data_IF_853196763579
#
_entry.id   IF_853196763579
#
_cell.length_a   1.000
_cell.length_b   1.000
_cell.length_c   1.000
_cell.angle_alpha   90.00
_cell.angle_beta   90.00
_cell.angle_gamma   90.00
#
_symmetry.space_group_name_H-M   'P 1'
#
loop_
_entity.id
_entity.type
_entity.pdbx_description
1 polymer ?
#
# COMPACT_ATOMS: atom_id res chain seq x y z
N UNK A 1 2.94 -5.94 -50.11
CA UNK A 1 3.15 -7.58 -49.76
C UNK A 1 4.71 -7.73 -49.76
N UNK A 2 5.78 -7.23 -50.49
CA UNK A 2 7.05 -8.38 -50.28
C UNK A 2 7.87 -8.04 -49.04
N UNK A 3 7.53 -6.35 -48.59
CA UNK A 3 8.03 -6.41 -47.13
C UNK A 3 7.73 -7.65 -45.99
N UNK A 4 6.11 -8.07 -46.49
CA UNK A 4 5.87 -8.74 -45.23
C UNK A 4 6.34 -10.66 -45.74
N UNK A 5 6.41 -10.58 -46.68
CA UNK A 5 7.07 -11.81 -47.38
C UNK A 5 8.28 -12.04 -46.74
N UNK A 6 9.43 -11.02 -46.60
CA UNK A 6 10.72 -10.91 -46.36
C UNK A 6 10.45 -11.04 -44.74
N UNK A 7 10.03 -10.65 -44.08
CA UNK A 7 9.85 -10.33 -42.33
C UNK A 7 8.68 -11.91 -42.04
N UNK A 8 8.61 -12.54 -42.79
CA UNK A 8 7.77 -14.40 -42.39
C UNK A 8 9.03 -15.36 -42.57
N UNK A 9 9.93 -14.82 -43.85
CA UNK A 9 11.34 -15.71 -44.37
C UNK A 9 11.92 -15.44 -43.26
N UNK A 10 12.20 -14.08 -42.65
CA UNK A 10 13.64 -13.67 -41.11
C UNK A 10 12.81 -14.84 -39.70
N UNK A 11 11.13 -14.19 -39.75
CA UNK A 11 10.86 -15.40 -38.83
C UNK A 11 11.26 -16.57 -39.01
N UNK A 12 10.67 -17.38 -39.38
CA UNK A 12 10.74 -18.64 -40.20
C UNK A 12 11.76 -18.77 -39.98
N UNK A 13 13.10 -18.33 -40.19
CA UNK A 13 14.49 -19.24 -40.32
C UNK A 13 15.22 -18.76 -39.28
N UNK A 14 14.80 -17.44 -37.95
CA UNK A 14 15.20 -16.82 -36.82
C UNK A 14 14.42 -17.34 -35.62
N UNK A 15 13.43 -18.18 -35.48
CA UNK A 15 11.90 -18.06 -34.84
C UNK A 15 12.92 -18.66 -33.49
N UNK A 16 14.04 -19.51 -33.56
CA UNK A 16 14.45 -20.25 -32.54
C UNK A 16 15.23 -18.99 -31.73
N UNK A 17 15.65 -17.84 -32.03
CA UNK A 17 16.51 -16.48 -31.47
C UNK A 17 15.34 -15.37 -30.95
N UNK A 18 14.37 -15.58 -31.39
CA UNK A 18 12.96 -14.39 -30.88
C UNK A 18 13.06 -15.13 -30.05
N UNK A 19 12.43 -16.65 -30.03
CA UNK A 19 11.41 -17.33 -28.97
C UNK A 19 11.73 -17.57 -27.69
N UNK A 20 13.46 -17.77 -27.64
CA UNK A 20 14.10 -17.84 -26.38
C UNK A 20 14.15 -16.45 -25.82
N UNK A 21 13.80 -15.25 -26.39
CA UNK A 21 13.83 -13.86 -25.90
C UNK A 21 12.56 -13.39 -25.09
N UNK A 22 11.40 -14.03 -26.17
CA UNK A 22 10.01 -13.88 -25.78
C UNK A 22 9.19 -14.45 -24.23
N UNK A 23 9.77 -15.52 -24.39
CA UNK A 23 9.87 -16.57 -23.56
C UNK A 23 10.69 -15.93 -22.32
N UNK A 24 11.53 -15.63 -22.07
CA UNK A 24 12.47 -15.16 -20.91
C UNK A 24 11.95 -14.17 -20.27
N UNK A 25 10.96 -13.24 -20.65
CA UNK A 25 10.18 -12.26 -20.61
C UNK A 25 9.08 -12.71 -19.29
N UNK A 26 8.36 -13.76 -20.27
CA UNK A 26 7.07 -14.30 -19.54
C UNK A 26 8.04 -15.33 -18.48
N UNK A 27 8.85 -15.94 -18.75
CA UNK A 27 9.57 -17.08 -17.51
C UNK A 27 10.11 -16.22 -16.42
N UNK A 28 10.80 -14.87 -16.59
CA UNK A 28 11.24 -14.12 -15.70
C UNK A 28 10.06 -13.59 -14.82
N UNK A 29 8.92 -13.16 -15.48
CA UNK A 29 7.83 -12.74 -14.85
C UNK A 29 7.38 -14.42 -13.47
N UNK A 30 6.86 -15.49 -14.21
CA UNK A 30 6.56 -16.42 -13.28
C UNK A 30 7.23 -16.89 -12.31
N UNK A 31 8.75 -17.03 -13.03
CA UNK A 31 9.85 -17.18 -11.92
C UNK A 31 9.84 -15.98 -11.19
N UNK A 32 9.76 -14.83 -11.02
CA UNK A 32 9.63 -13.55 -10.04
C UNK A 32 8.36 -13.72 -9.19
N UNK A 33 7.08 -14.50 -9.85
CA UNK A 33 6.07 -14.47 -8.57
C UNK A 33 6.16 -15.50 -8.13
N UNK A 34 6.43 -16.70 -8.70
CA UNK A 34 6.35 -18.43 -7.95
C UNK A 34 7.88 -17.92 -6.21
N UNK A 35 8.86 -17.03 -6.95
CA UNK A 35 9.54 -16.70 -5.82
C UNK A 35 9.45 -15.90 -4.37
N UNK A 36 8.46 -15.09 -5.01
CA UNK A 36 8.57 -13.83 -3.98
C UNK A 36 6.68 -14.59 -3.33
N UNK A 37 6.11 -14.96 -3.96
CA UNK A 37 4.85 -15.69 -3.30
C UNK A 37 4.88 -16.92 -2.67
N UNK A 38 5.15 -17.72 -3.61
CA UNK A 38 5.70 -18.98 -3.02
C UNK A 38 6.64 -19.93 -1.93
N UNK A 39 7.72 -19.05 -1.84
CA UNK A 39 8.82 -18.89 -1.26
C UNK A 39 8.79 -17.93 -0.28
N UNK A 40 9.44 -17.26 -0.54
CA UNK A 40 9.40 -15.45 0.55
C UNK A 40 8.14 -15.30 1.05
N UNK A 41 7.10 -14.98 0.74
CA UNK A 41 5.79 -14.46 1.45
C UNK A 41 5.30 -15.59 2.78
N UNK A 42 5.35 -16.93 2.18
CA UNK A 42 4.81 -18.23 2.71
C UNK A 42 5.88 -18.76 3.79
N UNK A 43 7.24 -17.79 3.57
CA UNK A 43 8.29 -18.25 4.87
C UNK A 43 7.77 -17.18 5.47
N UNK A 44 7.72 -15.76 5.44
CA UNK A 44 7.18 -15.04 6.28
C UNK A 44 6.06 -15.00 7.20
N UNK A 45 6.25 -15.37 9.10
CA UNK A 45 4.99 -15.23 9.23
C UNK A 45 4.22 -13.76 9.52
N UNK A 46 2.95 -13.70 9.00
CA UNK A 46 2.60 -12.15 9.86
C UNK A 46 1.17 -12.66 10.72
N UNK A 47 0.94 -11.46 11.24
CA UNK A 47 0.06 -11.87 12.50
C UNK A 47 -0.96 -10.66 12.51
N UNK A 48 -2.05 -10.97 13.37
CA UNK A 48 -2.65 -9.80 13.50
C UNK A 48 -3.12 -9.35 14.75
N UNK A 49 -3.23 -8.16 15.33
CA UNK A 49 -3.04 -7.54 16.25
C UNK A 49 -4.36 -7.29 16.51
N UNK A 50 -5.37 -6.87 17.53
CA UNK A 50 -6.65 -6.62 17.36
C UNK A 50 -6.21 -5.07 18.43
N UNK A 51 -6.78 -4.15 18.16
CA UNK A 51 -6.08 -2.85 18.66
C UNK A 51 -7.91 -2.24 19.14
N UNK A 52 -7.93 -2.34 20.67
CA UNK A 52 -9.19 -2.01 21.04
C UNK A 52 -8.98 0.01 21.70
N UNK A 53 -9.40 0.93 21.04
CA UNK A 53 -8.87 2.17 21.35
C UNK A 53 -9.62 2.54 23.06
N UNK A 54 -9.26 3.43 23.50
CA UNK A 54 -9.97 4.01 24.83
C UNK A 54 -11.25 4.58 24.12
N UNK A 55 -12.43 5.00 26.07
CA UNK A 55 -13.51 5.47 25.20
C UNK A 55 -13.25 6.49 25.05
N UNK A 56 -12.39 7.35 25.24
CA UNK A 56 -12.51 8.85 24.92
C UNK A 56 -10.67 9.01 24.14
N UNK A 57 -10.98 9.64 23.24
CA UNK A 57 -9.17 9.84 22.22
C UNK A 57 -9.22 11.53 22.48
N UNK A 58 -8.81 12.06 23.22
CA UNK A 58 -8.38 13.80 23.17
C UNK A 58 -7.51 14.21 22.21
N UNK A 59 -6.52 12.99 21.95
CA UNK A 59 -4.81 13.41 20.96
C UNK A 59 -5.25 13.84 19.61
N UNK A 60 -5.36 14.94 19.21
CA UNK A 60 -5.29 15.38 17.64
C UNK A 60 -4.90 14.05 17.11
N UNK A 61 -5.86 14.21 15.98
CA UNK A 61 -5.39 13.51 14.61
C UNK A 61 -4.00 13.51 14.21
N UNK A 62 -3.00 14.74 14.02
CA UNK A 62 -2.09 14.80 13.70
C UNK A 62 -0.87 13.62 14.41
N UNK A 63 -0.95 13.48 15.91
CA UNK A 63 -0.69 12.55 16.43
C UNK A 63 -0.22 11.07 15.45
N UNK A 64 -0.98 10.81 14.54
CA UNK A 64 -1.18 9.56 14.27
C UNK A 64 -0.07 9.58 12.64
N UNK A 65 0.40 11.10 12.50
CA UNK A 65 0.89 11.08 11.63
C UNK A 65 2.88 10.66 12.33
N UNK A 66 2.77 10.99 13.30
CA UNK A 66 4.31 10.41 14.09
C UNK A 66 4.20 9.01 14.35
N UNK A 67 3.04 8.37 14.17
CA UNK A 67 2.91 6.86 13.92
C UNK A 67 2.88 6.01 12.73
N UNK A 68 2.92 7.08 11.71
CA UNK A 68 2.76 6.59 11.00
C UNK A 68 4.18 6.57 9.95
N UNK A 69 4.79 7.73 10.60
CA UNK A 69 6.42 8.62 10.37
C UNK A 69 7.14 7.17 11.42
N UNK A 70 6.84 6.92 12.70
CA UNK A 70 7.61 5.50 12.61
C UNK A 70 7.45 3.79 12.11
N UNK A 71 6.24 3.67 12.17
CA UNK A 71 6.25 2.83 11.22
C UNK A 71 6.87 2.70 9.74
N UNK A 72 6.84 3.74 9.45
CA UNK A 72 7.93 3.78 8.21
C UNK A 72 9.25 2.96 8.07
N UNK A 73 9.87 2.95 9.53
CA UNK A 73 11.20 2.14 9.85
C UNK A 73 10.67 0.55 9.72
N UNK A 74 9.36 -0.08 8.97
CA UNK A 74 9.76 -1.58 9.02
C UNK A 74 10.25 -1.53 7.48
N UNK A 75 10.83 -0.71 6.86
CA UNK A 75 11.95 -0.68 5.69
C UNK A 75 13.14 -1.62 5.52
N UNK A 76 12.57 -2.53 4.69
CA UNK A 76 14.09 -3.08 4.41
C UNK A 76 14.94 -3.33 3.16
N UNK A 77 14.99 -2.19 2.53
CA UNK A 77 15.72 -2.76 1.05
C UNK A 77 16.55 -3.43 0.62
N UNK A 78 16.22 -4.19 -0.10
CA UNK A 78 16.58 -5.82 -0.84
C UNK A 78 17.60 -5.39 -1.86
N UNK A 79 18.91 -6.13 -1.48
CA UNK A 79 20.26 -6.27 -2.17
C UNK A 79 20.14 -6.80 -3.27
N UNK A 80 20.54 -6.89 -4.50
CA UNK A 80 20.54 -7.71 -5.54
C UNK A 80 19.66 -8.95 -5.26
N UNK A 81 20.64 -9.51 -4.60
CA UNK A 81 21.00 -10.92 -4.76
C UNK A 81 19.80 -11.67 -3.83
N UNK A 82 18.76 -10.84 -2.96
CA UNK A 82 17.81 -11.04 -2.35
C UNK A 82 16.48 -10.64 -3.06
N UNK A 83 16.55 -9.50 -4.29
CA UNK A 83 15.82 -9.43 -5.11
C UNK A 83 15.43 -10.61 -6.18
N UNK A 84 16.49 -10.78 -6.35
CA UNK A 84 16.72 -11.89 -7.93
C UNK A 84 16.64 -13.15 -7.87
N UNK A 85 17.31 -14.01 -6.29
CA UNK A 85 17.43 -15.13 -5.79
C UNK A 85 16.71 -15.14 -4.54
N UNK A 86 16.49 -13.99 -3.61
CA UNK A 86 15.72 -14.33 -2.34
C UNK A 86 13.90 -13.96 -2.46
N UNK A 87 13.50 -13.57 -3.72
CA UNK A 87 12.53 -13.16 -3.62
C UNK A 87 11.65 -12.02 -3.02
N UNK A 88 12.81 -11.24 -2.35
CA UNK A 88 11.88 -10.44 -1.16
C UNK A 88 11.29 -9.25 -2.76
N UNK A 89 10.43 -8.46 -2.17
CA UNK A 89 9.85 -7.65 -2.78
C UNK A 89 10.23 -6.09 -3.31
N UNK A 90 10.34 -5.55 -4.40
CA UNK A 90 10.98 -4.31 -4.21
C UNK A 90 10.11 -2.97 -3.67
N UNK A 91 9.13 -3.14 -3.63
CA UNK A 91 8.38 -2.64 -2.64
C UNK A 91 8.17 -2.61 -1.30
N UNK A 92 8.14 -1.40 -0.67
CA UNK A 92 8.37 -1.71 0.62
C UNK A 92 9.89 -2.47 1.35
N UNK A 93 10.33 -3.45 1.15
CA UNK A 93 11.20 -4.57 1.47
C UNK A 93 10.59 -5.35 1.04
N UNK A 94 9.13 -5.57 0.69
CA UNK A 94 8.30 -6.66 1.05
C UNK A 94 7.49 -6.66 2.61
N UNK A 95 7.91 -5.58 3.27
CA UNK A 95 7.30 -5.74 4.65
C UNK A 95 6.19 -4.36 4.13
N UNK A 96 5.47 -4.54 5.42
CA UNK A 96 4.31 -3.50 5.22
C UNK A 96 2.96 -4.10 6.29
N UNK A 97 2.49 -2.86 6.61
CA UNK A 97 1.13 -3.11 7.91
C UNK A 97 -0.10 -2.20 7.01
N UNK A 98 -0.95 -3.50 7.40
CA UNK A 98 -2.53 -2.28 7.64
C UNK A 98 -3.14 -2.45 8.28
N UNK A 99 -3.97 -1.19 8.44
CA UNK A 99 -4.81 -0.77 9.51
C UNK A 99 -6.23 -0.94 9.07
N UNK A 100 -6.88 -2.10 9.85
CA UNK A 100 -8.37 -2.70 9.19
C UNK A 100 -9.57 -2.47 9.95
N UNK A 101 -10.95 -2.28 9.50
CA UNK A 101 -11.51 -1.73 9.90
C UNK A 101 -12.99 -3.10 10.03
N UNK A 102 -13.20 -3.68 10.48
CA UNK A 102 -13.81 -5.15 10.15
C UNK A 102 -15.20 -5.07 11.37
N UNK A 103 -16.42 -5.21 10.54
CA UNK A 103 -17.72 -5.56 11.12
C UNK A 103 -18.33 -6.40 11.20
N UNK A 104 -18.46 -7.22 12.43
CA UNK A 104 -19.09 -8.95 12.15
C UNK A 104 -20.70 -8.36 12.79
N UNK A 105 -21.79 -8.69 11.80
CA UNK A 105 -23.21 -8.55 12.10
C UNK A 105 -23.40 -7.08 13.02
N UNK A 106 -22.77 -5.76 13.18
CA UNK A 106 -22.74 -4.97 13.80
C UNK A 106 -21.70 -4.55 14.70
N UNK A 107 -20.97 -5.67 15.36
CA UNK A 107 -19.95 -5.34 15.92
C UNK A 107 -18.15 -5.04 15.41
N UNK A 108 -18.02 -3.79 15.85
CA UNK A 108 -17.09 -3.07 14.86
C UNK A 108 -15.93 -3.67 15.87
N UNK A 109 -14.86 -4.19 15.17
CA UNK A 109 -13.69 -4.28 15.94
C UNK A 109 -12.45 -3.75 14.88
N UNK A 110 -11.26 -3.15 15.17
CA UNK A 110 -9.81 -2.44 14.58
C UNK A 110 -8.74 -3.65 14.97
N UNK A 111 -7.85 -4.15 13.73
CA UNK A 111 -7.26 -4.74 13.69
C UNK A 111 -5.87 -3.97 12.64
N UNK A 112 -4.65 -4.26 13.07
CA UNK A 112 -3.68 -4.29 12.68
C UNK A 112 -2.70 -5.55 12.19
N UNK A 113 -2.09 -5.58 10.79
CA UNK A 113 -1.54 -6.63 10.20
C UNK A 113 -0.42 -6.53 9.99
N UNK A 114 0.35 -7.22 10.30
CA UNK A 114 2.07 -7.03 10.24
C UNK A 114 3.24 -8.13 10.64
N UNK A 115 4.60 -8.21 10.09
CA UNK A 115 4.74 -8.79 9.95
C UNK A 115 5.68 -9.76 11.60
N UNK A 116 5.36 -11.02 12.09
CA UNK A 116 5.49 -11.01 13.48
C UNK A 116 6.98 -10.70 14.19
N UNK A 117 7.78 -10.53 13.26
CA UNK A 117 9.54 -10.11 13.51
C UNK A 117 8.95 -8.51 13.80
N UNK A 118 8.35 -7.91 13.62
CA UNK A 118 8.04 -6.12 13.74
C UNK A 118 7.43 -6.19 14.95
N UNK A 119 6.45 -6.99 15.98
CA UNK A 119 5.50 -7.00 16.65
C UNK A 119 5.82 -6.02 17.62
N UNK A 120 6.80 -6.50 18.09
CA UNK A 120 7.14 -5.26 19.58
C UNK A 120 7.62 -4.28 19.76
N UNK A 121 7.79 -3.94 18.30
CA UNK A 121 7.77 -2.20 17.29
C UNK A 121 6.60 -1.49 17.49
N UNK A 122 6.02 -2.48 16.78
CA UNK A 122 4.56 -1.76 16.66
C UNK A 122 4.01 -1.77 17.89
N UNK A 123 4.27 -2.47 18.84
CA UNK A 123 3.06 -1.54 19.60
C UNK A 123 4.01 -1.21 21.00
N UNK A 124 5.00 -0.95 20.83
CA UNK A 124 5.89 0.65 21.53
C UNK A 124 5.83 1.85 20.93
N UNK A 125 5.90 1.42 19.71
CA UNK A 125 5.50 2.44 18.77
C UNK A 125 3.81 3.14 18.80
N UNK A 126 2.57 2.39 19.32
CA UNK A 126 1.51 2.37 19.32
C UNK A 126 1.64 2.96 20.71
N UNK A 127 1.91 2.25 21.44
CA UNK A 127 1.65 2.56 23.28
C UNK A 127 2.62 4.07 23.95
N UNK A 128 3.99 4.73 22.67
CA UNK A 128 4.29 5.59 22.95
C UNK A 128 3.87 7.06 22.54
N UNK A 129 2.24 6.66 21.34
CA UNK A 129 1.50 8.11 21.16
C UNK A 129 0.05 7.98 22.36
N UNK A 130 -0.25 6.55 22.15
CA UNK A 130 -1.50 6.27 23.00
C UNK A 130 -1.51 5.10 23.97
N UNK A 131 -1.07 5.47 25.16
CA UNK A 131 -0.52 4.66 26.14
C UNK A 131 -1.54 3.42 26.75
N UNK A 132 -3.08 3.91 26.47
CA UNK A 132 -4.46 3.48 27.12
C UNK A 132 -4.86 2.68 25.95
N UNK A 133 -4.08 2.45 24.99
CA UNK A 133 -4.56 1.64 23.87
C UNK A 133 -4.72 -0.08 24.43
N UNK A 134 -5.72 -1.28 24.45
CA UNK A 134 -5.40 -2.43 24.53
C UNK A 134 -5.02 -2.91 23.37
N UNK A 135 -3.61 -3.75 23.19
CA UNK A 135 -3.47 -4.09 22.11
C UNK A 135 -3.03 -6.04 22.71
N UNK A 136 -4.16 -6.65 21.70
CA UNK A 136 -4.38 -7.98 21.79
C UNK A 136 -3.86 -8.89 20.53
N UNK A 137 -3.19 -10.33 20.34
CA UNK A 137 -3.15 -10.96 19.27
C UNK A 137 -4.35 -11.53 18.94
N UNK A 138 -5.02 -11.70 17.78
CA UNK A 138 -6.17 -11.79 16.86
C UNK A 138 -5.63 -13.16 16.09
N UNK A 139 -6.73 -14.05 16.09
CA UNK A 139 -6.99 -15.22 14.91
C UNK A 139 -7.27 -14.14 13.58
N UNK A 140 -6.44 -14.72 12.49
CA UNK A 140 -6.79 -14.14 11.59
C UNK A 140 -8.42 -14.59 10.87
N UNK A 141 -9.47 -13.19 10.91
CA UNK A 141 -10.78 -13.70 10.41
C UNK A 141 -10.98 -14.19 9.07
N UNK A 142 -10.41 -13.74 8.41
CA UNK A 142 -10.54 -14.26 6.79
C UNK A 142 -10.52 -15.91 6.96
N UNK A 143 -10.27 -16.42 7.45
CA UNK A 143 -9.90 -18.12 8.17
C UNK A 143 -11.77 -18.53 8.69
N UNK A 144 -12.41 -16.97 9.14
CA UNK A 144 -14.10 -17.49 9.96
C UNK A 144 -15.00 -17.68 7.78
N UNK A 145 -14.21 -17.32 7.11
CA UNK A 145 -15.15 -16.99 5.48
C UNK A 145 -14.23 -18.34 5.07
N UNK A 146 -15.67 -19.01 4.24
CA UNK A 146 -15.07 -20.30 3.26
C UNK A 146 -14.17 -19.69 1.97
N UNK A 147 -13.18 -20.34 1.48
CA UNK A 147 -12.47 -19.92 0.57
C UNK A 147 -13.10 -20.24 -1.28
N UNK A 148 -14.08 -20.62 -0.92
CA UNK A 148 -15.29 -20.82 -1.53
C UNK A 148 -16.07 -19.82 -2.60
N UNK A 149 -16.10 -18.65 -1.31
CA UNK A 149 -16.93 -17.65 -1.78
C UNK A 149 -16.80 -16.91 -3.27
N UNK A 150 -17.72 -16.41 -4.05
CA UNK A 150 -18.87 -16.37 -3.98
C UNK A 150 -19.51 -18.40 -4.05
N UNK A 151 -20.87 -18.55 -3.15
CA UNK A 151 -20.80 -19.95 -3.42
C UNK A 151 -22.85 -19.95 -2.91
N UNK A 152 -23.32 -20.54 -2.84
CA UNK A 152 -24.60 -20.70 -2.39
C UNK A 152 -25.03 -19.89 -1.38
N UNK A 153 -24.13 -19.89 -0.07
CA UNK A 153 -24.62 -19.62 1.17
C UNK A 153 -23.90 -17.99 1.38
N UNK A 154 -22.93 -17.82 0.11
CA UNK A 154 -22.23 -16.81 0.43
C UNK A 154 -21.87 -15.78 -0.44
N UNK A 155 -22.69 -14.25 -0.87
CA UNK A 155 -21.98 -13.55 -1.74
C UNK A 155 -20.85 -12.93 -1.11
N UNK A 156 -20.31 -12.19 -2.25
CA UNK A 156 -19.46 -11.19 -2.32
C UNK A 156 -18.96 -10.10 -2.85
N UNK A 157 -18.74 -8.89 -2.51
CA UNK A 157 -18.65 -8.07 -3.16
C UNK A 157 -17.26 -7.29 -2.85
N UNK A 158 -16.61 -6.71 -3.38
CA UNK A 158 -15.30 -6.31 -3.38
C UNK A 158 -14.80 -5.04 -4.53
N UNK A 159 -14.39 -4.31 -3.41
CA UNK A 159 -14.03 -3.10 -4.51
C UNK A 159 -12.61 -2.25 -3.90
N UNK A 160 -12.09 -1.95 -4.87
CA UNK A 160 -10.39 -1.03 -4.66
C UNK A 160 -11.10 0.38 -5.18
N UNK A 161 -10.40 1.04 -4.12
CA UNK A 161 -10.46 2.87 -3.83
C UNK A 161 -8.80 3.20 -4.83
N UNK A 162 -9.58 3.70 -6.25
CA UNK A 162 -8.18 4.68 -7.19
C UNK A 162 -8.14 5.52 -7.04
N UNK A 163 -7.22 6.48 -7.23
CA UNK A 163 -7.43 7.76 -7.06
C UNK A 163 -7.42 8.34 -8.69
N UNK A 164 -8.21 9.23 -8.43
CA UNK A 164 -8.63 9.72 -9.93
C UNK A 164 -7.48 10.84 -10.79
N UNK A 165 -6.69 11.60 -10.02
CA UNK A 165 -5.68 12.11 -10.12
C UNK A 165 -4.63 11.18 -9.77
N UNK A 166 -3.15 11.20 -10.32
CA UNK A 166 -1.87 11.12 -10.17
C UNK A 166 -1.94 11.12 -8.54
N UNK A 167 -0.93 10.12 -7.93
CA UNK A 167 -0.54 10.13 -6.85
C UNK A 167 0.27 11.18 -6.19
N UNK A 168 0.64 11.97 -6.82
CA UNK A 168 1.15 13.26 -6.93
C UNK A 168 0.85 14.87 -6.48
N UNK A 169 -0.51 14.61 -6.80
CA UNK A 169 -1.78 15.65 -6.16
C UNK A 169 -1.90 15.31 -4.94
N UNK A 170 -2.02 17.08 -3.90
CA UNK A 170 -2.41 16.27 -2.39
C UNK A 170 -3.80 15.45 -2.58
N UNK A 171 -4.29 14.46 -1.93
CA UNK A 171 -5.27 14.59 -0.95
C UNK A 171 -5.85 15.48 -0.44
N UNK A 172 -6.81 15.95 -0.60
CA UNK A 172 -7.30 17.04 0.60
C UNK A 172 -6.81 16.63 2.09
N UNK A 173 -5.84 17.54 2.70
CA UNK A 173 -4.96 16.98 4.01
C UNK A 173 -6.05 17.39 5.25
N UNK A 174 -5.12 16.70 6.28
CA UNK A 174 -6.05 16.90 7.56
C UNK A 174 -6.26 18.05 7.84
N UNK A 175 -4.77 19.07 7.49
CA UNK A 175 -4.60 20.22 7.59
C UNK A 175 -5.63 21.52 6.68
N UNK A 176 -6.34 21.09 5.79
CA UNK A 176 -6.99 21.39 4.74
C UNK A 176 -8.25 21.62 4.93
N UNK A 177 -8.86 20.38 6.14
CA UNK A 177 -10.05 19.92 6.43
C UNK A 177 -10.27 20.59 7.91
N UNK A 178 -9.35 20.85 9.02
CA UNK A 178 -10.04 20.49 10.21
C UNK A 178 -9.07 21.69 10.83
N UNK A 179 -7.73 21.97 10.67
CA UNK A 179 -6.91 22.62 11.27
C UNK A 179 -6.14 24.10 10.53
N UNK A 180 -7.05 24.45 10.87
CA UNK A 180 -6.61 26.59 10.63
C UNK A 180 -6.09 26.94 12.46
N UNK A 181 -4.92 27.23 12.26
CA UNK A 181 -4.84 27.78 13.48
C UNK A 181 -6.32 28.59 14.23
N UNK A 182 -7.03 29.34 13.63
CA UNK A 182 -8.46 29.58 14.11
C UNK A 182 -9.21 28.09 15.00
N UNK A 183 -8.81 27.49 14.50
CA UNK A 183 -10.21 25.97 15.47
C UNK A 183 -8.93 25.37 16.33
N UNK A 184 -7.72 25.58 16.36
CA UNK A 184 -7.63 24.82 17.39
C UNK A 184 -7.54 25.68 18.81
N UNK A 185 -8.37 27.05 18.69
CA UNK A 185 -8.95 27.77 19.87
C UNK A 185 -9.93 27.57 20.31
N UNK A 186 -10.92 27.27 19.45
CA UNK A 186 -12.18 26.33 19.79
C UNK A 186 -12.53 24.84 19.90
N UNK A 187 -11.53 24.08 19.81
CA UNK A 187 -11.73 22.90 19.78
C UNK A 187 -11.32 22.26 21.13
N UNK A 188 -11.18 23.18 22.43
CA UNK A 188 -10.88 23.08 23.69
C UNK A 188 -12.15 22.23 24.21
N UNK A 189 -13.09 21.81 23.49
CA UNK A 189 -14.14 21.34 25.15
C UNK A 189 -15.82 20.42 24.51
N UNK A 190 -16.04 21.05 22.84
CA UNK A 190 -17.47 20.67 22.52
C UNK A 190 -17.87 19.91 21.69
N UNK A 191 -17.23 19.23 20.43
CA UNK A 191 -17.14 18.92 19.46
C UNK A 191 -16.39 18.43 18.41
N UNK A 192 -15.44 18.12 18.60
CA UNK A 192 -14.75 16.96 17.59
C UNK A 192 -15.43 16.00 17.05
N UNK A 193 -16.03 16.47 15.83
CA UNK A 193 -16.69 14.97 14.67
C UNK A 193 -15.99 14.14 14.58
N UNK A 194 -16.22 13.16 14.58
CA UNK A 194 -15.32 12.34 14.59
C UNK A 194 -15.71 11.73 12.21
N UNK A 195 -14.35 11.60 11.92
CA UNK A 195 -14.59 11.50 10.31
C UNK A 195 -14.69 10.06 10.00
N UNK A 196 -15.03 8.92 11.28
CA UNK A 196 -15.18 8.33 10.86
C UNK A 196 -16.70 7.82 11.73
N UNK A 197 -17.41 8.74 12.07
CA UNK A 197 -18.47 8.61 12.42
C UNK A 197 -19.58 7.48 11.21
N UNK A 198 -19.84 8.75 10.08
CA UNK A 198 -20.67 8.26 9.31
C UNK A 198 -20.01 6.81 8.55
N UNK A 199 -18.46 6.31 8.65
CA UNK A 199 -18.62 4.78 8.22
C UNK A 199 -18.59 3.99 9.35
N UNK A 200 -18.62 4.19 10.64
CA UNK A 200 -19.11 3.22 12.00
C UNK A 200 -20.19 3.04 12.00
N UNK A 201 -21.02 4.42 12.07
CA UNK A 201 -22.34 4.11 11.54
C UNK A 201 -23.45 3.22 10.63
N UNK A 202 -22.63 2.93 9.44
CA UNK A 202 -22.56 2.39 8.78
C UNK A 202 -22.67 0.67 8.87
N UNK A 203 -21.25 0.54 9.39
CA UNK A 203 -21.06 -0.10 9.88
C UNK A 203 -21.65 -1.58 10.97
N UNK A 204 -22.28 -0.38 12.05
CA UNK A 204 -22.63 -0.89 13.34
C UNK A 204 -24.52 -1.62 12.93
N UNK A 205 -24.93 -0.84 11.36
CA UNK A 205 -26.36 -1.57 11.11
C UNK A 205 -26.65 -2.51 10.55
N UNK A 206 -24.87 -3.68 9.90
CA UNK A 206 -25.06 -4.73 9.71
C UNK A 206 -26.12 -6.11 10.38
N UNK A 207 -26.73 -6.65 9.26
CA UNK A 207 -27.60 -7.76 9.86
C UNK A 207 -26.61 -8.79 10.40
N UNK A 208 -26.52 -9.66 11.84
CA UNK A 208 -26.51 -11.31 11.99
C UNK A 208 -25.68 -12.01 10.63
N UNK A 209 -24.93 -12.56 10.72
CA UNK A 209 -24.00 -12.80 9.55
C UNK A 209 -23.92 -12.51 8.50
N UNK A 210 -24.03 -11.38 8.31
CA UNK A 210 -22.86 -10.15 7.40
C UNK A 210 -21.86 -9.35 8.07
N UNK A 211 -20.65 -9.40 7.12
CA UNK A 211 -19.34 -8.48 7.32
C UNK A 211 -19.05 -7.68 6.28
N UNK A 212 -18.54 -6.69 6.62
CA UNK A 212 -17.90 -5.68 5.49
C UNK A 212 -16.42 -5.77 6.40
N UNK A 213 -15.58 -5.57 5.41
CA UNK A 213 -13.85 -5.40 5.92
C UNK A 213 -13.81 -4.06 4.63
N UNK A 214 -12.84 -3.22 5.63
CA UNK A 214 -12.51 -1.72 4.98
C UNK A 214 -11.01 -2.00 5.68
N UNK A 215 -10.17 -2.52 4.51
CA UNK A 215 -8.19 -2.60 5.21
C UNK A 215 -7.82 -1.25 4.07
N UNK A 216 -7.07 -0.90 4.82
CA UNK A 216 -6.07 0.41 4.32
C UNK A 216 -4.78 -0.48 4.35
N UNK A 217 -4.22 -0.86 3.37
CA UNK A 217 -2.75 -1.54 3.54
C UNK A 217 -1.71 -0.17 2.84
N UNK A 218 -0.57 0.04 3.86
CA UNK A 218 0.27 0.75 4.00
C UNK A 218 1.61 -0.08 3.79
N UNK A 219 2.53 0.47 2.57
CA UNK A 219 3.86 -0.03 1.98
C UNK A 219 4.99 1.72 2.21
N UNK A 220 6.36 1.19 3.02
CA UNK A 220 6.34 2.38 3.27
C UNK A 220 7.38 2.20 1.52
N UNK A 221 7.46 3.94 1.38
CA UNK A 221 8.30 4.31 -0.17
C UNK A 221 9.18 5.10 -0.17
N UNK A 222 10.20 4.95 -1.04
CA UNK A 222 11.41 5.40 -1.12
C UNK A 222 11.65 6.20 -2.58
N UNK A 223 12.05 7.31 -2.64
CA UNK A 223 12.47 8.41 -4.08
C UNK A 223 12.91 7.08 -5.45
N UNK A 224 14.03 5.84 -4.75
CA UNK A 224 14.24 4.97 -5.95
C UNK A 224 13.04 3.94 -6.23
N UNK A 225 12.25 3.70 -4.92
CA UNK A 225 11.06 2.57 -5.83
C UNK A 225 9.79 3.26 -6.11
N UNK A 226 9.87 4.35 -5.69
CA UNK A 226 8.86 5.23 -6.12
C UNK A 226 8.55 6.80 -6.08
N UNK A 227 9.53 7.30 -7.14
CA UNK A 227 9.29 8.44 -7.29
C UNK A 227 8.51 9.51 -7.12
N UNK A 228 7.97 9.64 -6.17
CA UNK A 228 6.99 10.68 -5.80
C UNK A 228 7.38 11.96 -5.63
N UNK A 229 8.09 12.59 -5.23
CA UNK A 229 8.56 13.97 -4.53
C UNK A 229 8.87 14.54 -6.23
N UNK A 230 9.77 13.54 -6.91
CA UNK A 230 10.03 13.71 -8.50
C UNK A 230 9.03 14.43 -9.29
N UNK A 231 7.94 13.42 -9.38
CA UNK A 231 6.88 13.27 -9.79
C UNK A 231 6.09 14.85 -9.78
N UNK A 232 5.65 15.02 -7.92
CA UNK A 232 5.53 16.33 -7.45
C UNK A 232 6.11 17.67 -7.97
N UNK A 233 7.47 17.46 -7.88
CA UNK A 233 8.08 18.73 -7.82
C UNK A 233 7.72 19.33 -9.71
N UNK A 234 7.80 18.10 -10.77
CA UNK A 234 7.49 18.29 -12.07
C UNK A 234 6.15 18.63 -12.55
N UNK A 235 5.06 17.74 -11.47
CA UNK A 235 3.54 18.76 -12.14
C UNK A 235 3.52 20.46 -11.15
N UNK A 236 4.64 20.39 -10.51
CA UNK A 236 4.13 21.81 -9.92
C UNK A 236 5.10 22.93 -10.74
N UNK A 237 6.09 22.55 -11.02
CA UNK A 237 6.98 23.84 -12.36
C UNK A 237 6.28 23.43 -13.00
N UNK A 238 5.33 22.53 -13.43
CA UNK A 238 4.67 22.81 -14.84
C UNK A 238 3.47 23.46 -14.79
N UNK A 239 2.42 23.72 -13.71
CA UNK A 239 1.65 24.88 -12.95
C UNK A 239 2.08 25.72 -12.84
N UNK A 240 3.62 26.12 -12.34
CA UNK A 240 3.63 27.50 -12.12
C UNK A 240 4.23 28.04 -13.25
N UNK A 241 4.05 27.24 -15.12
CA UNK A 241 4.81 27.72 -16.02
C UNK A 241 6.73 28.03 -16.00
N UNK A 242 7.54 27.38 -14.95
CA UNK A 242 8.46 27.08 -15.20
C UNK A 242 8.90 26.86 -15.97
N UNK A 243 10.46 27.04 -16.96
CA UNK A 243 11.05 26.30 -18.01
C UNK A 243 12.02 25.14 -17.26
N UNK A 244 11.40 24.14 -18.36
CA UNK A 244 11.94 23.01 -18.19
C UNK A 244 12.98 22.36 -18.19
N UNK A 245 13.80 21.97 -17.52
CA UNK A 245 15.20 21.80 -17.88
C UNK A 245 15.76 20.99 -19.46
N UNK A 246 16.53 21.50 -19.55
CA UNK A 246 16.93 21.00 -20.97
C UNK A 246 16.85 18.96 -21.30
N UNK A 247 16.71 18.39 -21.64
CA UNK A 247 16.51 17.21 -21.69
C UNK A 247 17.85 16.60 -21.48
N UNK A 248 18.17 15.56 -21.11
CA UNK A 248 19.29 15.02 -20.89
C UNK A 248 19.64 14.17 -22.03
N UNK A 249 20.49 14.81 -22.89
CA UNK A 249 20.99 14.17 -24.16
C UNK A 249 21.40 12.44 -24.09
N UNK A 250 21.12 11.60 -24.78
CA UNK A 250 21.73 10.25 -24.43
C UNK A 250 22.98 10.26 -25.01
N UNK A 251 23.56 9.89 -23.92
CA UNK A 251 25.10 9.58 -23.54
C UNK A 251 25.65 8.94 -25.09
N UNK A 252 24.81 7.86 -26.10
CA UNK A 252 25.34 7.37 -27.02
C UNK A 252 25.24 8.71 -28.21
N UNK A 253 24.61 9.93 -27.94
CA UNK A 253 24.63 10.63 -29.18
C UNK A 253 25.51 11.60 -29.07
N UNK A 254 26.58 11.75 -27.52
CA UNK A 254 27.95 12.77 -27.85
C UNK A 254 28.70 12.10 -27.97
N UNK A 255 28.59 10.40 -28.11
CA UNK A 255 29.73 9.21 -28.79
C UNK A 255 29.90 9.39 -30.02
N UNK A 256 28.72 9.43 -30.56
CA UNK A 256 28.78 10.05 -32.09
C UNK A 256 29.10 11.47 -32.88
N UNK A 257 29.82 12.12 -31.45
CA UNK A 257 30.17 13.40 -31.94
C UNK A 257 31.62 14.03 -32.02
N UNK A 258 32.69 12.77 -31.33
CA UNK A 258 34.09 12.85 -32.04
C UNK A 258 34.28 12.12 -33.10
#
# INVERSE_FOLDING_TARGET
MALFFILFQIIKSWWWFFLPIFLSLIAKTFYLWWIRWEVWYKKKKWILLEIKPPRENIKPFSTMENVFSMLWGIYDAPNWKERWCGGVLPLGGGLWFSFEIVSFGGEIHFFMRIPEDFRKTAEDILYSQYPDLEISLAEDYTKNVPKDIPNEKWDLYAEDYSLLRPDHFPIKTYSMFFEREQEERRIIEEKRLDPLDTLLEGLSKLNPGEQLWFQIVCNPITEDTFPWLKKAREAADKIAKRPSPPPKKPILFEFFKF
#
